data_IF_806861950141
#
_entry.id   IF_806861950141
#
_cell.length_a   1.000
_cell.length_b   1.000
_cell.length_c   1.000
_cell.angle_alpha   90.00
_cell.angle_beta   90.00
_cell.angle_gamma   90.00
#
_symmetry.space_group_name_H-M   'P 1'
#
loop_
_entity.id
_entity.type
_entity.pdbx_description
1 polymer ?
#
# COMPACT_ATOMS: atom_id res chain seq x y z
N UNK A 1 11.93 19.30 -3.32
CA UNK A 1 11.60 19.15 -4.98
C UNK A 1 10.82 17.94 -5.14
N UNK A 2 10.09 18.22 -6.12
CA UNK A 2 8.52 17.57 -6.58
C UNK A 2 9.56 16.05 -7.11
N UNK A 3 9.52 15.06 -6.21
CA UNK A 3 9.99 13.90 -6.46
C UNK A 3 9.18 13.48 -8.00
N UNK A 4 9.92 12.67 -8.82
CA UNK A 4 9.04 12.36 -10.20
C UNK A 4 8.84 11.22 -9.93
N UNK A 5 7.11 10.78 -10.08
CA UNK A 5 6.87 9.64 -10.24
C UNK A 5 7.50 8.51 -11.08
N UNK A 6 8.13 7.36 -10.47
CA UNK A 6 8.74 6.52 -11.03
C UNK A 6 8.36 5.54 -11.60
N UNK A 7 7.29 4.88 -11.48
CA UNK A 7 5.84 3.84 -12.04
C UNK A 7 4.75 4.80 -12.07
N UNK A 8 4.04 4.95 -13.21
CA UNK A 8 2.35 5.58 -13.50
C UNK A 8 2.01 4.25 -14.24
N UNK A 9 0.57 4.08 -13.37
CA UNK A 9 -0.24 3.07 -14.02
C UNK A 9 -1.54 3.55 -13.98
N UNK A 10 -2.15 2.76 -15.40
CA UNK A 10 -3.40 3.61 -15.35
C UNK A 10 -4.54 3.28 -16.71
N UNK A 11 -6.02 3.23 -16.65
CA UNK A 11 -6.46 2.57 -17.98
C UNK A 11 -7.41 3.94 -18.38
N UNK A 12 -7.32 5.25 -18.08
CA UNK A 12 -7.92 6.12 -18.50
C UNK A 12 -9.19 6.93 -17.16
N UNK A 13 -9.70 5.94 -16.57
CA UNK A 13 -10.35 5.83 -15.57
C UNK A 13 -9.72 6.33 -13.98
N UNK A 14 -8.81 4.87 -14.01
CA UNK A 14 -8.29 4.71 -12.89
C UNK A 14 -6.56 5.19 -13.22
N UNK A 15 -5.75 6.07 -12.08
CA UNK A 15 -4.31 6.11 -12.52
C UNK A 15 -4.09 6.03 -10.79
N UNK A 16 -2.85 5.70 -10.67
CA UNK A 16 -2.07 5.18 -9.41
C UNK A 16 -0.75 5.36 -10.11
N UNK A 17 -0.10 6.80 -9.36
CA UNK A 17 1.65 6.94 -9.13
C UNK A 17 2.15 5.95 -8.27
N UNK A 18 3.34 5.34 -8.24
CA UNK A 18 4.73 5.31 -7.21
C UNK A 18 5.55 6.03 -7.70
N UNK A 19 6.50 6.73 -6.62
CA UNK A 19 7.66 7.43 -6.21
C UNK A 19 8.50 5.89 -6.26
N UNK A 20 9.96 6.53 -6.68
CA UNK A 20 11.03 5.90 -6.34
C UNK A 20 11.18 4.76 -5.58
N UNK A 21 10.38 4.72 -4.44
CA UNK A 21 10.57 4.08 -2.58
C UNK A 21 9.16 2.79 -2.96
N UNK A 22 8.84 2.63 -4.45
CA UNK A 22 7.49 2.07 -4.19
C UNK A 22 6.30 2.54 -3.39
N UNK A 23 6.10 3.90 -3.39
CA UNK A 23 4.79 4.57 -2.45
C UNK A 23 3.83 4.65 -2.99
N UNK A 24 2.39 4.30 -2.99
CA UNK A 24 1.66 5.04 -3.68
C UNK A 24 1.39 6.59 -3.41
N UNK A 25 1.62 6.97 -4.53
CA UNK A 25 1.65 8.46 -4.16
C UNK A 25 0.83 9.59 -4.96
N UNK A 26 0.14 9.04 -5.56
CA UNK A 26 -1.25 9.80 -6.68
C UNK A 26 -2.07 8.60 -6.42
N UNK A 27 -3.51 8.65 -6.33
CA UNK A 27 -4.79 7.81 -6.65
C UNK A 27 -5.41 8.58 -7.09
N UNK A 28 -5.72 8.77 -8.28
CA UNK A 28 -6.80 9.46 -9.40
C UNK A 28 -8.42 8.25 -9.44
N UNK A 29 -9.22 8.67 -9.41
CA UNK A 29 -10.79 8.34 -9.74
C UNK A 29 -12.07 9.30 -9.44
N UNK A 30 -12.58 8.90 -9.97
CA UNK A 30 -13.08 8.38 -11.42
C UNK A 30 -12.22 9.23 -12.52
N UNK A 31 -12.04 10.62 -12.15
CA UNK A 31 -11.25 11.54 -13.27
C UNK A 31 -10.10 11.83 -13.28
N UNK A 32 -8.99 11.25 -13.91
CA UNK A 32 -7.36 11.28 -14.43
C UNK A 32 -7.16 13.04 -14.15
N UNK A 33 -6.33 13.36 -13.05
CA UNK A 33 -5.92 14.56 -12.94
C UNK A 33 -6.91 15.84 -11.64
N UNK A 34 -8.26 15.20 -11.64
CA UNK A 34 -9.05 16.02 -11.00
C UNK A 34 -8.75 15.68 -8.91
N UNK A 35 -9.24 14.71 -8.70
CA UNK A 35 -9.03 14.18 -7.17
C UNK A 35 -7.99 13.29 -6.87
N UNK A 36 -7.44 13.71 -6.03
CA UNK A 36 -6.00 12.83 -5.72
C UNK A 36 -6.23 12.45 -4.98
N UNK A 37 -7.07 11.57 -4.36
CA UNK A 37 -7.64 10.54 -3.06
C UNK A 37 -5.86 10.08 -2.02
N UNK A 38 -4.80 10.53 -2.79
CA UNK A 38 -3.87 10.37 -1.89
C UNK A 38 -3.46 11.54 -0.99
N UNK A 39 -3.98 12.63 -1.72
CA UNK A 39 -3.36 14.44 -1.20
C UNK A 39 -2.15 14.54 -0.44
N UNK A 40 -1.03 13.79 -1.60
CA UNK A 40 0.39 14.09 -1.24
C UNK A 40 0.54 13.81 -0.20
N UNK A 41 0.16 12.37 0.41
CA UNK A 41 0.43 11.51 1.51
C UNK A 41 1.31 10.70 1.10
N UNK A 42 1.53 9.19 1.37
CA UNK A 42 2.22 7.86 0.94
C UNK A 42 1.54 6.91 1.26
N UNK A 43 1.26 6.10 0.73
CA UNK A 43 0.37 4.60 0.93
C UNK A 43 1.57 3.41 1.16
N UNK A 44 2.28 3.17 1.95
CA UNK A 44 3.63 2.54 2.15
C UNK A 44 3.28 1.01 2.16
N UNK A 45 4.58 0.14 1.38
CA UNK A 45 4.63 -1.29 2.10
C UNK A 45 5.85 -1.68 2.82
N UNK A 46 5.56 -2.66 4.27
CA UNK A 46 6.44 -2.66 5.40
C UNK A 46 6.53 -4.04 5.28
N UNK A 47 7.96 -4.51 6.10
CA UNK A 47 8.31 -6.11 6.32
C UNK A 47 8.69 -5.99 7.62
N UNK A 48 7.71 -7.18 8.08
CA UNK A 48 8.33 -7.61 9.77
C UNK A 48 8.79 -8.78 9.66
N UNK A 49 9.73 -9.45 10.56
CA UNK A 49 10.20 -10.58 10.95
C UNK A 49 10.83 -10.17 12.50
N UNK A 50 10.28 -11.07 13.06
CA UNK A 50 11.03 -11.56 14.98
C UNK A 50 11.17 -10.30 15.62
N UNK A 51 10.01 -8.86 15.43
CA UNK A 51 10.83 -7.93 16.39
C UNK A 51 11.67 -6.99 15.54
N UNK A 52 11.89 -7.49 13.97
CA UNK A 52 12.88 -6.36 12.97
C UNK A 52 11.53 -6.28 11.90
N UNK A 53 11.42 -4.74 12.15
CA UNK A 53 10.99 -3.83 10.95
C UNK A 53 11.44 -3.42 10.16
N UNK A 54 10.82 -2.98 8.32
CA UNK A 54 12.02 -1.79 7.32
C UNK A 54 10.25 -2.15 6.53
N UNK A 55 10.49 -0.68 6.56
CA UNK A 55 9.29 0.15 5.20
C UNK A 55 10.38 0.02 4.51
N UNK A 56 9.78 -0.24 2.68
CA UNK A 56 10.06 -0.25 1.58
C UNK A 56 11.00 0.76 0.79
N UNK A 57 10.80 2.13 1.74
CA UNK A 57 11.26 3.55 1.34
C UNK A 57 12.57 3.84 2.15
N UNK A 58 13.11 2.68 2.81
CA UNK A 58 14.17 2.84 3.77
C UNK A 58 15.81 2.31 2.90
N UNK A 59 16.68 3.18 3.02
CA UNK A 59 17.83 2.59 2.11
C UNK A 59 17.99 1.34 2.29
N UNK A 60 17.99 0.55 3.11
CA UNK A 60 18.06 -1.07 3.23
C UNK A 60 18.02 -1.78 2.70
N UNK A 61 16.52 -0.91 1.73
CA UNK A 61 15.92 -1.85 0.51
C UNK A 61 16.76 -1.24 -0.72
N UNK A 62 17.55 -2.27 -1.11
CA UNK A 62 18.20 -1.99 -2.68
C UNK A 62 17.13 -1.96 -3.58
N UNK A 63 16.67 -1.45 -4.70
CA UNK A 63 15.45 -1.50 -5.72
C UNK A 63 16.33 -1.35 -7.40
N UNK A 64 15.50 -1.88 -8.25
CA UNK A 64 15.65 -1.73 -9.37
C UNK A 64 13.89 -1.70 -9.96
N UNK A 65 13.94 -0.64 -10.86
CA UNK A 65 12.16 -0.44 -11.24
C UNK A 65 12.18 -0.45 -12.69
N UNK A 66 11.58 -0.83 -13.28
CA UNK A 66 11.38 -1.22 -14.47
C UNK A 66 9.86 -1.49 -14.66
N UNK A 67 9.43 -1.43 -16.17
CA UNK A 67 8.16 -2.23 -16.44
C UNK A 67 8.65 -3.74 -17.55
N UNK A 68 7.82 -4.76 -17.28
CA UNK A 68 7.02 -5.30 -18.44
C UNK A 68 7.71 -4.99 -19.86
N UNK A 69 8.23 -5.54 -20.25
CA UNK A 69 8.37 -5.14 -21.87
C UNK A 69 7.10 -5.36 -22.50
N UNK A 70 7.22 -4.40 -23.32
CA UNK A 70 5.91 -3.93 -24.31
C UNK A 70 4.56 -3.85 -23.26
N UNK A 71 4.53 -3.41 -22.11
CA UNK A 71 3.25 -3.33 -21.20
C UNK A 71 3.33 -2.17 -19.64
N UNK A 72 2.43 -1.90 -19.15
CA UNK A 72 2.33 -1.02 -18.63
C UNK A 72 2.04 -2.00 -17.40
N UNK A 73 2.70 -2.87 -17.13
CA UNK A 73 2.64 -3.53 -15.90
C UNK A 73 4.75 -3.35 -15.32
N UNK A 74 4.42 -3.04 -14.17
CA UNK A 74 5.77 -2.70 -13.44
C UNK A 74 6.53 -4.40 -13.45
N UNK A 75 7.70 -3.85 -13.12
CA UNK A 75 8.89 -5.05 -12.69
C UNK A 75 9.51 -4.56 -11.68
N UNK A 76 9.79 -5.28 -10.79
CA UNK A 76 10.23 -4.20 -9.69
C UNK A 76 10.86 -5.13 -8.90
N UNK A 77 12.60 -5.48 -9.02
CA UNK A 77 13.58 -6.24 -8.06
C UNK A 77 13.63 -5.06 -6.97
N UNK A 78 13.39 -5.89 -5.61
CA UNK A 78 13.85 -5.00 -4.05
C UNK A 78 14.28 -6.20 -3.95
N UNK A 79 15.56 -5.88 -2.67
CA UNK A 79 16.07 -6.70 -1.77
C UNK A 79 17.18 -5.80 -0.53
N UNK A 80 16.84 -6.89 0.35
CA UNK A 80 17.43 -6.24 1.47
C UNK A 80 18.13 -7.50 2.24
N UNK A 81 19.39 -6.93 2.32
CA UNK A 81 20.22 -7.69 3.20
C UNK A 81 20.43 -8.42 4.11
N UNK A 82 19.80 -7.35 5.29
CA UNK A 82 19.83 -7.54 6.79
C UNK A 82 18.99 -8.42 7.07
N UNK A 83 17.76 -8.18 6.37
CA UNK A 83 16.34 -9.14 6.50
C UNK A 83 16.46 -10.15 6.05
N UNK A 84 17.17 -10.31 5.24
CA UNK A 84 17.58 -11.17 3.35
C UNK A 84 16.20 -11.47 2.97
N UNK A 85 15.98 -10.64 2.18
CA UNK A 85 14.54 -10.63 1.64
C UNK A 85 14.83 -10.19 0.61
N UNK A 86 14.36 -11.30 -0.51
CA UNK A 86 14.02 -10.17 -2.14
C UNK A 86 13.17 -10.57 -2.49
N UNK A 87 12.40 -9.64 -3.39
CA UNK A 87 11.11 -9.16 -3.55
C UNK A 87 10.89 -8.91 -5.36
N UNK A 88 10.26 -9.51 -5.77
CA UNK A 88 9.89 -9.36 -7.23
C UNK A 88 8.41 -9.16 -7.20
N UNK A 89 7.87 -7.63 -7.58
CA UNK A 89 7.06 -6.68 -7.27
C UNK A 89 6.35 -6.98 -9.03
N UNK A 90 5.24 -7.00 -8.84
CA UNK A 90 4.66 -6.41 -10.48
C UNK A 90 3.43 -5.87 -10.14
N UNK A 91 3.02 -4.67 -10.66
CA UNK A 91 1.89 -3.45 -10.24
C UNK A 91 1.42 -3.06 -11.82
N UNK A 92 -0.03 -3.07 -11.74
CA UNK A 92 -0.52 -2.99 -13.04
C UNK A 92 -2.08 -2.85 -12.27
N UNK A 93 -2.48 -1.77 -13.41
CA UNK A 93 -3.93 -1.42 -13.47
C UNK A 93 -4.58 -2.34 -14.51
N UNK A 94 -5.57 -2.63 -14.06
CA UNK A 94 -6.76 -3.54 -15.02
C UNK A 94 -6.95 -2.54 -16.38
N UNK A 95 -6.68 -2.95 -17.49
CA UNK A 95 -7.45 -2.11 -18.92
C UNK A 95 -8.93 -2.17 -18.69
N UNK A 96 -9.71 -2.44 -18.00
CA UNK A 96 -10.83 -2.07 -18.11
C UNK A 96 -11.87 -2.32 -16.62
N UNK A 97 -11.80 -2.82 -16.03
CA UNK A 97 -12.26 -2.49 -14.58
C UNK A 97 -11.24 -1.53 -13.91
N UNK A 98 -11.73 -0.67 -12.73
CA UNK A 98 -10.81 0.04 -11.88
C UNK A 98 -10.23 -0.73 -10.94
N UNK A 99 -9.10 -1.45 -11.30
CA UNK A 99 -8.41 -2.42 -10.34
C UNK A 99 -7.22 -1.94 -10.14
N UNK A 100 -6.71 -1.88 -9.49
CA UNK A 100 -4.84 -1.64 -9.13
C UNK A 100 -4.23 -3.18 -8.59
N UNK A 101 -3.41 -3.64 -8.74
CA UNK A 101 -3.21 -5.14 -8.87
C UNK A 101 -2.02 -5.14 -8.34
N UNK A 102 -0.85 -5.60 -7.22
CA UNK A 102 -0.05 -5.81 -6.99
C UNK A 102 0.31 -7.02 -6.39
N UNK A 103 0.72 -7.96 -7.34
CA UNK A 103 1.52 -8.88 -7.24
C UNK A 103 3.07 -8.98 -6.69
N UNK A 104 3.47 -9.76 -5.66
CA UNK A 104 4.64 -9.82 -5.05
C UNK A 104 5.42 -11.09 -4.91
N UNK A 105 5.89 -12.07 -5.27
CA UNK A 105 7.08 -13.10 -4.78
C UNK A 105 7.83 -12.55 -3.76
N UNK A 106 8.00 -13.58 -2.68
CA UNK A 106 9.31 -12.87 -1.66
C UNK A 106 9.64 -14.40 -1.72
N UNK A 107 11.11 -13.95 -1.48
CA UNK A 107 12.25 -14.89 -1.21
C UNK A 107 12.53 -14.52 -0.05
N UNK A 108 13.37 -16.07 -0.04
CA UNK A 108 14.05 -16.32 1.87
C UNK A 108 15.48 -16.47 1.10
N UNK A 109 16.42 -15.33 1.81
CA UNK A 109 17.84 -15.56 1.65
C UNK A 109 18.59 -16.32 2.63
N UNK A 110 17.93 -16.54 3.77
CA UNK A 110 18.25 -17.19 5.04
C UNK A 110 18.19 -18.92 4.70
N UNK A 111 19.19 -19.72 5.57
CA UNK A 111 19.27 -21.28 5.39
C UNK A 111 18.21 -21.86 6.22
N UNK A 112 17.17 -21.08 6.96
CA UNK A 112 15.80 -21.18 7.59
C UNK A 112 14.63 -21.03 7.61
N UNK A 113 13.78 -21.95 7.81
CA UNK A 113 11.88 -21.52 7.51
C UNK A 113 12.11 -20.63 8.71
N UNK A 114 11.20 -19.47 7.81
CA UNK A 114 10.73 -18.33 8.96
C UNK A 114 9.41 -17.85 8.50
N UNK A 115 8.80 -16.64 9.29
CA UNK A 115 7.75 -16.10 9.09
C UNK A 115 7.85 -14.66 8.77
N UNK A 116 7.47 -14.34 7.55
CA UNK A 116 7.66 -12.72 7.37
C UNK A 116 5.83 -12.39 7.75
N UNK A 117 5.79 -11.06 7.63
CA UNK A 117 4.40 -10.43 7.94
C UNK A 117 4.84 -9.20 6.74
N UNK A 118 3.63 -8.93 5.92
CA UNK A 118 3.58 -7.87 4.85
C UNK A 118 2.68 -7.02 5.79
N UNK A 119 2.59 -5.35 5.57
CA UNK A 119 2.01 -4.61 5.67
C UNK A 119 1.92 -3.36 4.80
N UNK A 120 0.66 -2.84 4.51
CA UNK A 120 0.31 -2.06 3.93
C UNK A 120 -0.20 -0.77 4.45
N UNK A 121 0.18 -0.08 4.32
CA UNK A 121 -0.07 1.57 5.09
C UNK A 121 -1.01 2.33 4.11
N UNK A 122 -2.97 2.72 4.17
CA UNK A 122 -3.20 3.36 3.56
C UNK A 122 -3.65 4.80 4.36
N UNK A 123 -3.09 5.72 3.44
CA UNK A 123 -3.19 7.14 3.77
C UNK A 123 -3.80 7.79 2.86
N UNK A 124 -5.30 7.47 3.03
CA UNK A 124 -6.11 8.13 1.49
C UNK A 124 -6.60 9.46 1.91
N UNK A 125 -6.70 11.11 1.66
CA UNK A 125 -7.33 12.21 1.64
C UNK A 125 -8.63 12.02 0.23
N UNK A 126 -9.55 11.33 0.56
CA UNK A 126 -10.58 11.17 -0.17
C UNK A 126 -11.12 12.03 -0.58
N UNK A 127 -11.53 12.25 -2.07
CA UNK A 127 -11.67 13.83 -3.05
C UNK A 127 -10.45 14.82 -2.17
N UNK A 128 -9.57 14.82 -2.27
CA UNK A 128 -8.53 15.66 -2.40
C UNK A 128 -8.06 16.36 -0.86
N UNK A 129 -8.83 16.06 0.49
CA UNK A 129 -9.22 16.38 1.58
C UNK A 129 -8.92 15.45 2.66
N UNK A 130 -8.64 15.66 4.18
CA UNK A 130 -8.66 14.27 4.84
C UNK A 130 -9.99 14.32 6.35
N UNK A 131 -10.74 15.33 5.78
CA UNK A 131 -12.22 15.36 6.49
C UNK A 131 -13.25 14.51 6.30
N UNK A 132 -13.66 13.83 6.81
CA UNK A 132 -15.09 13.13 6.88
C UNK A 132 -14.67 11.74 5.66
N UNK A 133 -13.45 10.71 6.02
CA UNK A 133 -12.79 9.83 5.52
C UNK A 133 -13.62 8.73 6.44
N UNK A 134 -13.90 7.25 5.97
CA UNK A 134 -14.28 6.45 6.65
C UNK A 134 -13.71 5.61 6.52
N UNK A 135 -12.87 4.34 7.57
CA UNK A 135 -12.83 3.11 7.08
C UNK A 135 -12.97 1.97 8.01
N UNK A 136 -13.39 0.90 7.31
CA UNK A 136 -14.04 -0.09 8.12
C UNK A 136 -13.43 -1.56 7.57
N UNK A 137 -13.53 -2.47 8.18
CA UNK A 137 -13.28 -3.95 7.79
C UNK A 137 -14.43 -4.41 7.48
N UNK A 138 -14.20 -5.36 6.14
CA UNK A 138 -15.69 -5.92 5.73
C UNK A 138 -15.21 -6.98 5.62
N UNK A 139 -16.05 -8.03 6.74
CA UNK A 139 -15.74 -9.32 6.90
C UNK A 139 -15.90 -10.30 5.61
N UNK A 140 -16.71 -9.72 4.67
CA UNK A 140 -17.25 -10.63 3.54
C UNK A 140 -16.67 -10.77 2.39
N UNK A 141 -15.65 -9.40 2.19
CA UNK A 141 -13.93 -9.20 1.37
C UNK A 141 -12.99 -9.65 1.80
N UNK A 142 -13.03 -9.47 3.43
CA UNK A 142 -11.94 -10.01 4.35
C UNK A 142 -11.10 -8.49 3.77
N UNK A 143 -11.50 -7.60 3.50
CA UNK A 143 -10.36 -6.15 3.22
C UNK A 143 -10.76 -5.06 4.17
N UNK A 144 -9.77 -3.62 4.13
CA UNK A 144 -10.30 -3.05 4.01
C UNK A 144 -11.24 -1.66 3.38
N UNK A 145 -12.52 -1.85 3.85
CA UNK A 145 -13.21 -0.52 2.94
C UNK A 145 -13.05 0.84 3.59
N UNK A 146 -12.72 1.82 2.52
CA UNK A 146 -12.11 3.60 2.96
C UNK A 146 -13.38 4.03 2.01
N UNK A 147 -13.98 5.06 2.50
CA UNK A 147 -15.39 5.49 1.81
C UNK A 147 -15.85 6.87 2.29
N UNK A 148 -15.88 7.79 1.53
CA UNK A 148 -16.41 8.94 1.33
C UNK A 148 -17.08 9.52 0.49
N UNK A 149 -18.88 9.86 0.82
CA UNK A 149 -20.07 9.83 -0.27
C UNK A 149 -20.22 8.90 -1.33
N UNK A 150 -19.77 9.00 -2.64
CA UNK A 150 -19.95 8.00 -3.67
C UNK A 150 -18.56 7.56 -4.08
N UNK A 151 -17.44 7.72 -3.19
CA UNK A 151 -16.09 7.28 -3.12
C UNK A 151 -15.66 6.14 -2.56
N UNK A 152 -15.37 4.83 -3.31
CA UNK A 152 -15.39 3.67 -2.20
C UNK A 152 -14.36 3.21 -2.59
N UNK A 153 -13.57 2.55 -1.48
CA UNK A 153 -11.92 1.88 -2.02
C UNK A 153 -11.88 1.04 -1.25
N UNK A 154 -11.75 -0.34 -1.82
CA UNK A 154 -11.36 -1.62 -1.23
C UNK A 154 -10.15 -1.94 -1.22
N UNK A 155 -9.78 -2.59 -0.32
CA UNK A 155 -8.02 -2.56 -0.15
C UNK A 155 -8.25 -4.02 -0.05
N UNK A 156 -7.90 -4.91 -0.48
CA UNK A 156 -8.07 -6.51 -0.04
C UNK A 156 -6.75 -7.45 -0.67
N UNK A 157 -6.39 -8.81 -0.34
CA UNK A 157 -5.24 -9.70 -0.70
C UNK A 157 -5.48 -10.71 -0.17
N UNK A 158 -4.50 -11.87 -1.11
CA UNK A 158 -4.56 -13.14 -0.30
C UNK A 158 -2.52 -13.28 -0.83
N UNK A 159 -2.27 -14.25 0.36
CA UNK A 159 -1.28 -15.01 0.46
C UNK A 159 -1.18 -16.07 1.18
N UNK A 160 -0.42 -16.99 0.17
CA UNK A 160 -0.54 -18.71 0.85
C UNK A 160 -2.00 -19.22 1.30
N UNK A 161 -3.28 -18.63 -0.31
CA UNK A 161 -4.37 -19.27 0.18
C UNK A 161 -5.13 -18.38 1.17
N UNK A 162 -4.84 -17.31 1.88
CA UNK A 162 -5.38 -16.71 3.01
C UNK A 162 -5.40 -15.30 2.61
N UNK A 163 -6.71 -14.74 3.09
CA UNK A 163 -6.80 -13.40 3.27
C UNK A 163 -6.06 -12.56 4.03
N UNK A 164 -6.44 -11.20 4.23
CA UNK A 164 -5.66 -10.42 5.21
C UNK A 164 -5.86 -10.66 6.51
N UNK A 165 -4.87 -11.16 7.31
CA UNK A 165 -4.67 -11.74 8.52
C UNK A 165 -5.09 -10.34 9.60
N UNK A 166 -4.69 -9.40 9.78
CA UNK A 166 -4.78 -8.34 10.74
C UNK A 166 -4.79 -6.81 9.87
N UNK A 167 -5.80 -6.51 10.44
CA UNK A 167 -6.03 -4.91 10.49
C UNK A 167 -5.91 -3.73 11.10
N UNK A 168 -6.00 -2.82 10.94
CA UNK A 168 -6.27 -1.69 11.85
C UNK A 168 -6.97 -0.39 11.11
N UNK A 169 -8.19 0.14 11.95
CA UNK A 169 -8.55 1.59 11.15
C UNK A 169 -8.20 2.65 12.53
N UNK A 170 -7.51 3.71 11.97
CA UNK A 170 -7.56 4.78 13.14
C UNK A 170 -7.47 5.93 12.51
N UNK A 171 -7.43 7.04 13.47
CA UNK A 171 -7.31 8.47 13.25
C UNK A 171 -5.61 9.10 12.85
N UNK A 172 -5.51 9.44 11.60
CA UNK A 172 -4.07 9.97 11.44
C UNK A 172 -4.00 11.33 11.90
N UNK A 173 -2.70 11.83 12.00
CA UNK A 173 -2.44 12.96 12.38
C UNK A 173 -3.59 14.09 13.31
N UNK A 174 -3.97 13.40 14.25
CA UNK A 174 -5.09 13.75 15.47
C UNK A 174 -3.75 13.84 16.52
N UNK A 175 -3.47 15.35 16.80
CA UNK A 175 -3.44 16.06 17.55
C UNK A 175 -1.27 15.61 17.88
N UNK A 176 -1.06 15.21 16.70
CA UNK A 176 0.59 14.97 16.69
C UNK A 176 1.10 13.50 17.12
N UNK A 177 -0.29 13.09 17.15
CA UNK A 177 0.04 11.07 17.36
C UNK A 177 0.65 10.55 15.66
N UNK A 178 1.59 9.82 15.87
CA UNK A 178 1.90 9.31 14.59
C UNK A 178 0.86 8.50 13.77
N UNK A 179 0.15 7.65 14.42
CA UNK A 179 -0.60 7.14 13.62
C UNK A 179 -1.26 5.90 13.74
N UNK A 180 -1.97 4.99 13.00
CA UNK A 180 -2.40 3.33 13.71
C UNK A 180 -0.93 2.54 12.43
N UNK A 181 -0.61 3.41 11.54
CA UNK A 181 0.57 2.74 10.88
C UNK A 181 2.16 2.39 12.05
N UNK A 182 2.32 3.06 12.47
CA UNK A 182 3.40 2.56 14.10
C UNK A 182 2.73 1.51 14.75
N UNK A 183 1.72 0.51 14.60
CA UNK A 183 1.48 -0.17 14.94
C UNK A 183 1.52 -1.53 13.93
N UNK A 184 2.48 -1.05 12.61
CA UNK A 184 3.14 -2.20 12.16
C UNK A 184 4.26 -2.52 12.58
N UNK A 185 4.98 -1.31 13.11
CA UNK A 185 6.52 -1.68 13.50
C UNK A 185 6.59 -2.67 14.30
N UNK A 186 5.65 -3.01 15.60
CA UNK A 186 6.24 -3.92 16.58
C UNK A 186 5.30 -5.55 16.02
N UNK A 187 4.86 -5.62 14.86
CA UNK A 187 4.43 -6.36 14.31
C UNK A 187 2.99 -6.96 14.28
N UNK A 188 2.26 -6.11 15.18
CA UNK A 188 0.62 -6.52 15.57
C UNK A 188 -0.17 -4.93 15.48
N UNK A 189 -0.92 -5.06 14.72
CA UNK A 189 -2.32 -4.13 14.30
C UNK A 189 -3.05 -4.46 15.77
N UNK A 190 -3.76 -3.48 16.52
CA UNK A 190 -4.33 -3.71 17.47
C UNK A 190 -6.14 -4.07 17.04
N UNK A 191 -6.20 -4.28 15.93
CA UNK A 191 -7.79 -4.90 15.12
C UNK A 191 -9.15 -4.25 15.50
N UNK A 192 -8.70 -2.59 15.12
CA UNK A 192 -9.93 -1.43 15.54
C UNK A 192 -10.68 -1.99 13.72
N UNK A 193 -11.78 -2.28 14.05
CA UNK A 193 -12.58 -2.86 12.97
C UNK A 193 -12.93 -1.26 12.00
N UNK A 194 -13.59 -0.55 12.58
CA UNK A 194 -14.29 1.14 12.06
C UNK A 194 -13.38 2.11 12.66
N UNK A 195 -13.30 2.91 11.86
CA UNK A 195 -13.18 4.34 12.19
C UNK A 195 -13.60 5.53 11.52
N UNK A 196 -13.84 6.92 11.99
CA UNK A 196 -13.96 7.83 10.88
C UNK A 196 -13.64 9.03 11.44
N UNK A 197 -13.56 10.08 10.20
CA UNK A 197 -12.97 11.25 10.39
C UNK A 197 -11.58 11.56 9.59
N UNK A 198 -10.49 12.03 9.92
CA UNK A 198 -8.88 11.54 9.62
C UNK A 198 -8.85 10.59 9.85
N UNK A 199 -9.21 9.49 8.58
CA UNK A 199 -8.81 8.23 8.39
C UNK A 199 -8.01 7.72 7.50
#
# INVERSE_FOLDING_TARGET
MCMPRAIVLGNGNLLINLDKDLNMRDLFYPVVGLDNHIGGQSCSTGFWEEGSFSWLWEDSWQKELAYQQDSLVSFVQARNEQMGLELLISDGVHYFHNLFIRQMNIKNNKNWSRRVRIFFNHDFSISGNNIGDTAFFDPVSRGVCHYKRNIYILANGIAQGKGVFQYATGRKRFRGAEGTWKDAEDGWLEGNPIDHGSV
#
